data_IF_150025536424
#
_entry.id   IF_150025536424
#
_cell.length_a   1.000
_cell.length_b   1.000
_cell.length_c   1.000
_cell.angle_alpha   90.00
_cell.angle_beta   90.00
_cell.angle_gamma   90.00
#
_symmetry.space_group_name_H-M   'P 1'
#
loop_
_entity.id
_entity.type
_entity.pdbx_description
1 polymer ?
#
# COMPACT_ATOMS: atom_id res chain seq x y z
N UNK A 1 27.64 13.66 -7.64
CA UNK A 1 27.26 12.86 -6.25
C UNK A 1 27.29 11.52 -6.26
N UNK A 2 27.75 10.74 -5.19
CA UNK A 2 27.55 9.02 -5.57
C UNK A 2 26.27 9.34 -5.01
N UNK A 3 25.26 8.11 -5.72
CA UNK A 3 23.92 8.27 -5.67
C UNK A 3 23.89 6.98 -4.68
N UNK A 4 23.31 6.81 -3.40
CA UNK A 4 22.70 5.90 -2.74
C UNK A 4 21.58 4.97 -3.87
N UNK A 5 20.98 5.64 -3.71
CA UNK A 5 19.91 4.65 -4.96
C UNK A 5 20.28 4.91 -6.54
N UNK A 6 20.51 3.69 -7.32
CA UNK A 6 20.41 3.22 -8.53
C UNK A 6 19.41 2.97 -9.46
N UNK A 7 19.68 3.17 -10.99
CA UNK A 7 18.40 2.28 -11.58
C UNK A 7 18.30 0.33 -11.66
N UNK A 8 19.12 -0.16 -10.68
CA UNK A 8 19.53 -1.19 -10.59
C UNK A 8 18.88 -1.57 -9.19
N UNK A 9 18.47 -0.53 -8.00
CA UNK A 9 18.21 -0.71 -7.58
C UNK A 9 16.64 -0.80 -6.89
N UNK A 10 16.14 -1.89 -6.07
CA UNK A 10 14.73 -2.94 -6.34
C UNK A 10 13.85 -1.64 -5.38
N UNK A 11 12.58 -1.18 -6.12
CA UNK A 11 11.33 -0.43 -5.52
C UNK A 11 11.39 -0.34 -3.90
N UNK A 12 11.08 -1.53 -4.08
CA UNK A 12 10.20 -2.16 -2.40
C UNK A 12 11.29 -1.68 -1.91
N UNK A 13 12.59 -2.23 -1.78
CA UNK A 13 13.95 -2.27 -0.99
C UNK A 13 14.57 -0.85 -0.48
N UNK A 14 13.55 0.32 -1.54
CA UNK A 14 14.13 1.73 -1.33
C UNK A 14 12.91 1.95 -0.29
N UNK A 15 12.20 1.87 -0.38
CA UNK A 15 11.31 2.38 0.51
C UNK A 15 11.39 1.57 1.99
N UNK A 16 12.29 0.56 1.70
CA UNK A 16 12.22 -0.08 3.23
C UNK A 16 13.21 0.42 3.94
N UNK A 17 14.29 0.50 2.54
CA UNK A 17 15.52 0.92 3.62
C UNK A 17 14.97 3.00 3.90
N UNK A 18 14.49 3.95 3.21
CA UNK A 18 14.48 4.69 3.29
C UNK A 18 12.69 5.15 2.97
N UNK A 19 11.48 5.20 4.24
CA UNK A 19 10.50 4.59 4.11
C UNK A 19 9.70 6.19 3.63
N UNK A 20 10.12 7.57 3.43
CA UNK A 20 9.57 8.85 2.60
C UNK A 20 9.78 8.63 1.37
N UNK A 21 10.86 7.58 1.05
CA UNK A 21 10.91 7.39 -0.92
C UNK A 21 9.08 7.04 -0.99
N UNK A 22 8.31 6.30 -0.26
CA UNK A 22 6.86 5.89 -0.50
C UNK A 22 6.11 6.93 -0.86
N UNK A 23 6.52 8.57 -0.39
CA UNK A 23 5.63 9.73 -0.84
C UNK A 23 5.78 10.08 -1.98
N UNK A 24 7.41 10.02 -2.54
CA UNK A 24 8.00 10.31 -3.82
C UNK A 24 7.87 9.43 -4.89
N UNK A 25 7.39 8.01 -4.44
CA UNK A 25 6.78 7.10 -5.33
C UNK A 25 5.33 6.99 -5.99
N UNK A 26 4.73 7.51 -4.46
CA UNK A 26 2.98 8.35 -4.67
C UNK A 26 3.45 9.39 -5.67
N UNK A 27 3.82 10.18 -5.83
CA UNK A 27 3.64 10.85 -6.37
C UNK A 27 4.14 11.03 -8.10
N UNK A 28 5.06 9.86 -8.05
CA UNK A 28 5.56 9.43 -9.34
C UNK A 28 4.54 8.68 -10.16
N UNK A 29 3.56 7.99 -8.93
CA UNK A 29 2.83 6.57 -9.39
C UNK A 29 3.75 5.61 -9.08
N UNK A 30 4.52 5.41 -9.22
CA UNK A 30 5.65 3.98 -8.91
C UNK A 30 5.09 3.34 -8.21
N UNK A 31 4.90 1.64 -8.26
CA UNK A 31 4.08 0.78 -7.44
C UNK A 31 5.36 0.41 -6.71
N UNK A 32 5.63 0.39 -5.62
CA UNK A 32 6.50 0.22 -4.44
C UNK A 32 6.11 -0.90 -3.69
N UNK A 33 4.83 -1.43 -3.38
CA UNK A 33 4.08 -2.52 -2.64
C UNK A 33 3.74 -3.42 -2.83
N UNK A 34 2.56 -3.88 -4.49
CA UNK A 34 2.61 -5.07 -4.78
C UNK A 34 3.77 -5.01 -5.59
N UNK A 35 3.93 -4.07 -6.79
CA UNK A 35 5.11 -4.34 -7.80
C UNK A 35 6.21 -4.07 -7.41
N UNK A 36 6.56 -4.15 -6.33
CA UNK A 36 7.86 -3.56 -6.00
C UNK A 36 9.27 -4.03 -6.27
N UNK A 37 9.09 -5.68 -6.53
CA UNK A 37 10.09 -6.42 -6.78
C UNK A 37 10.29 -6.61 -8.08
N UNK A 38 10.80 -4.80 -8.62
CA UNK A 38 11.32 -4.34 -9.73
C UNK A 38 12.65 -3.59 -10.11
N UNK A 39 13.67 -3.30 -10.75
CA UNK A 39 14.55 -2.18 -10.84
C UNK A 39 13.94 -1.18 -10.74
N UNK A 40 14.49 -0.11 -10.15
CA UNK A 40 13.83 1.32 -10.09
C UNK A 40 13.80 1.95 -11.50
N UNK A 41 14.58 1.42 -12.63
CA UNK A 41 14.21 1.92 -14.25
C UNK A 41 13.44 1.33 -14.39
N UNK A 42 13.05 0.07 -14.50
CA UNK A 42 11.36 -0.40 -15.22
C UNK A 42 10.49 0.00 -14.80
N UNK A 43 10.41 0.50 -13.32
CA UNK A 43 9.22 0.75 -13.13
C UNK A 43 8.79 2.67 -13.55
N UNK A 44 10.36 3.19 -13.37
CA UNK A 44 10.23 4.76 -14.12
C UNK A 44 9.81 4.65 -15.58
N UNK A 45 10.01 3.86 -16.32
CA UNK A 45 10.14 3.07 -17.73
C UNK A 45 8.45 3.25 -17.85
N UNK A 46 7.50 2.47 -16.89
CA UNK A 46 6.33 2.19 -17.03
C UNK A 46 5.97 3.11 -17.34
N UNK A 47 6.51 4.04 -16.29
CA UNK A 47 5.44 5.65 -16.17
C UNK A 47 5.80 6.90 -16.96
N UNK A 48 6.89 6.35 -18.48
CA UNK A 48 7.08 7.07 -19.08
C UNK A 48 7.91 8.49 -18.68
N UNK A 49 8.48 7.79 -17.08
CA UNK A 49 9.38 9.41 -16.59
C UNK A 49 10.26 9.26 -16.62
N UNK A 50 11.41 10.72 -16.63
CA UNK A 50 12.57 10.48 -16.79
C UNK A 50 13.95 9.75 -15.69
N UNK A 51 14.61 9.22 -16.00
CA UNK A 51 14.94 8.13 -15.03
C UNK A 51 16.06 9.37 -14.32
N UNK A 52 16.91 9.87 -14.74
CA UNK A 52 17.87 10.88 -14.21
C UNK A 52 17.17 11.84 -13.45
N UNK A 53 15.81 12.34 -13.68
CA UNK A 53 14.99 13.80 -12.71
C UNK A 53 14.67 12.54 -11.38
N UNK A 54 13.93 11.41 -11.73
CA UNK A 54 13.32 10.40 -10.46
C UNK A 54 14.59 9.99 -9.68
N UNK A 55 15.33 9.29 -10.15
CA UNK A 55 17.20 9.22 -9.14
C UNK A 55 17.29 10.06 -8.66
N UNK A 56 17.97 11.42 -9.28
CA UNK A 56 18.23 12.66 -8.30
C UNK A 56 17.54 13.30 -7.22
N UNK A 57 16.12 13.42 -7.68
CA UNK A 57 15.43 13.98 -6.65
C UNK A 57 15.07 12.55 -5.68
N UNK A 58 15.38 11.75 -5.85
CA UNK A 58 15.38 10.25 -4.62
C UNK A 58 16.51 10.46 -4.19
N UNK A 59 17.55 10.84 -4.22
CA UNK A 59 18.65 10.99 -3.47
C UNK A 59 19.00 12.03 -2.87
N UNK A 60 18.68 13.03 -3.62
CA UNK A 60 18.43 14.22 -2.84
C UNK A 60 17.63 14.27 -1.60
N UNK A 61 16.75 13.62 -1.45
CA UNK A 61 15.76 13.89 -1.11
C UNK A 61 16.11 12.69 0.04
N UNK A 62 16.91 11.67 0.25
CA UNK A 62 17.61 10.86 1.26
C UNK A 62 18.90 11.43 1.88
N UNK A 63 19.63 11.92 1.12
CA UNK A 63 20.68 12.32 1.74
C UNK A 63 20.07 13.91 2.92
N UNK A 64 19.40 14.55 2.27
CA UNK A 64 18.76 15.77 2.92
C UNK A 64 18.21 15.25 4.76
N UNK A 65 17.24 14.04 4.31
CA UNK A 65 16.73 13.76 5.78
C UNK A 65 17.72 12.68 6.34
N UNK A 66 18.85 12.59 5.62
CA UNK A 66 20.20 12.14 6.81
C UNK A 66 20.59 13.19 7.14
N UNK A 67 20.90 14.68 6.91
CA UNK A 67 21.11 15.49 7.35
C UNK A 67 20.69 15.94 8.75
N UNK A 68 18.96 15.53 8.29
CA UNK A 68 18.88 16.32 9.62
C UNK A 68 18.66 15.29 10.56
N UNK A 69 19.50 13.99 10.77
CA UNK A 69 19.08 12.93 11.94
C UNK A 69 17.64 12.62 12.49
N UNK A 70 16.52 12.69 11.44
CA UNK A 70 15.27 12.11 11.82
C UNK A 70 15.21 10.69 11.74
N UNK A 71 14.86 10.09 13.41
CA UNK A 71 15.01 8.87 13.64
C UNK A 71 13.72 8.29 13.48
N UNK A 72 13.74 7.62 12.39
CA UNK A 72 12.91 6.37 11.03
C UNK A 72 12.76 5.18 12.04
N UNK A 73 11.74 4.40 12.24
CA UNK A 73 12.03 3.18 12.84
C UNK A 73 12.70 2.08 11.72
N UNK A 74 13.06 1.68 12.40
CA UNK A 74 14.07 0.83 11.25
C UNK A 74 13.16 -0.89 11.46
N UNK A 75 12.24 -1.13 10.56
CA UNK A 75 11.15 -1.93 10.64
C UNK A 75 12.01 -3.54 10.13
N UNK A 76 13.41 -3.18 9.73
CA UNK A 76 14.19 -4.62 9.22
C UNK A 76 14.75 -5.18 10.23
N UNK A 77 14.72 -4.09 11.51
CA UNK A 77 15.10 -4.58 12.44
C UNK A 77 14.45 -5.02 13.78
N UNK A 78 13.04 -4.21 13.75
CA UNK A 78 11.73 -4.59 14.64
C UNK A 78 11.56 -6.08 14.61
N UNK A 79 10.90 -6.30 16.00
CA UNK A 79 10.24 -7.78 16.31
C UNK A 79 9.12 -8.14 15.60
N UNK A 80 8.34 -9.35 14.67
CA UNK A 80 7.26 -9.72 14.65
C UNK A 80 6.37 -8.90 15.11
N UNK A 81 6.19 -9.19 16.61
CA UNK A 81 5.28 -8.70 17.55
C UNK A 81 5.59 -6.99 17.06
N UNK A 82 6.23 -6.25 17.49
CA UNK A 82 6.05 -4.84 17.11
C UNK A 82 5.64 -4.26 15.81
N UNK A 83 5.92 -5.10 14.59
CA UNK A 83 5.87 -4.82 13.34
C UNK A 83 4.29 -5.12 12.88
N UNK A 84 3.79 -6.09 13.51
CA UNK A 84 2.40 -6.74 13.15
C UNK A 84 1.45 -5.97 14.23
N UNK A 85 2.06 -5.61 15.57
CA UNK A 85 1.16 -4.71 16.19
C UNK A 85 1.13 -2.91 15.83
N UNK A 86 2.39 -2.21 15.24
CA UNK A 86 1.84 -1.45 14.21
C UNK A 86 0.99 -1.47 13.32
N UNK A 87 0.87 -2.46 12.35
CA UNK A 87 0.08 -2.34 11.29
C UNK A 87 -1.05 -2.47 11.64
N UNK A 88 -1.77 -3.49 12.82
CA UNK A 88 -2.83 -3.48 13.09
C UNK A 88 -3.77 -1.85 13.86
N UNK A 89 -2.46 -1.42 14.49
CA UNK A 89 -2.80 0.00 15.23
C UNK A 89 -3.13 1.08 14.35
N UNK A 90 -2.00 0.74 13.53
CA UNK A 90 -2.55 2.44 12.47
C UNK A 90 -3.11 1.80 11.13
N UNK A 91 -2.99 0.69 10.48
CA UNK A 91 -3.40 0.60 9.39
C UNK A 91 -4.74 -0.17 9.30
N UNK A 92 -4.82 -1.07 10.26
CA UNK A 92 -5.95 -2.06 10.61
C UNK A 92 -7.51 -0.95 10.81
N UNK A 93 -7.04 -1.04 12.01
CA UNK A 93 -7.40 0.14 12.47
C UNK A 93 -8.23 1.51 12.06
N UNK A 94 -7.41 2.12 11.01
CA UNK A 94 -7.46 3.36 9.88
C UNK A 94 -8.92 2.61 8.91
N UNK A 95 -8.43 1.80 8.40
CA UNK A 95 -9.47 0.62 7.53
C UNK A 95 -10.83 0.65 8.15
N UNK A 96 -11.07 -0.38 9.00
CA UNK A 96 -11.91 -0.37 10.05
C UNK A 96 -12.95 0.85 10.21
N UNK A 97 -12.66 2.08 10.83
CA UNK A 97 -12.85 3.27 10.37
C UNK A 97 -13.54 3.71 9.73
N UNK A 98 -12.65 3.98 7.91
CA UNK A 98 -13.01 4.71 7.31
C UNK A 98 -13.78 3.67 6.41
N UNK A 99 -13.96 2.70 6.17
CA UNK A 99 -14.20 1.91 5.19
C UNK A 99 -15.82 2.00 5.17
N UNK A 100 -16.40 1.82 6.45
CA UNK A 100 -18.06 1.88 6.54
C UNK A 100 -18.69 3.24 6.87
N UNK A 101 -17.88 4.54 7.08
CA UNK A 101 -17.49 5.74 7.09
C UNK A 101 -17.79 6.17 5.75
N UNK A 102 -17.06 6.09 4.92
CA UNK A 102 -17.12 6.57 3.50
C UNK A 102 -18.25 5.56 2.63
N UNK A 103 -18.77 4.34 2.37
CA UNK A 103 -19.78 4.22 2.00
C UNK A 103 -20.42 4.77 1.77
N UNK A 104 -21.40 5.22 3.16
CA UNK A 104 -22.80 5.94 2.50
C UNK A 104 -22.46 7.45 1.75
N UNK A 105 -21.19 8.14 1.50
CA UNK A 105 -20.72 8.95 1.13
C UNK A 105 -20.86 8.75 -0.77
N UNK A 106 -19.96 7.76 -0.62
CA UNK A 106 -20.09 7.32 -1.93
C UNK A 106 -21.04 6.44 -2.80
N UNK A 107 -22.50 6.19 -1.71
CA UNK A 107 -23.92 5.84 -2.68
C UNK A 107 -24.04 7.26 -2.62
N UNK A 108 -23.95 8.01 -2.18
CA UNK A 108 -24.76 9.10 -1.80
C UNK A 108 -24.16 10.01 -3.29
N UNK A 109 -23.06 9.83 -3.60
CA UNK A 109 -22.67 10.71 -4.63
C UNK A 109 -23.12 10.16 -6.12
N UNK A 110 -23.19 8.52 -5.88
CA UNK A 110 -24.02 7.85 -7.45
C UNK A 110 -25.27 8.18 -7.49
N UNK A 111 -25.64 8.45 -5.86
CA UNK A 111 -27.32 8.74 -6.37
C UNK A 111 -27.61 9.83 -6.56
N UNK A 112 -26.85 10.87 -6.62
CA UNK A 112 -27.58 12.15 -6.63
C UNK A 112 -26.77 12.60 -8.03
N UNK A 113 -25.79 11.78 -8.60
CA UNK A 113 -25.48 12.55 -9.67
C UNK A 113 -24.94 11.67 -11.07
N UNK A 114 -25.14 10.36 -10.76
CA UNK A 114 -24.96 8.78 -11.29
C UNK A 114 -25.72 9.44 -12.74
N UNK A 115 -26.86 9.77 -13.10
CA UNK A 115 -27.61 10.21 -14.15
C UNK A 115 -26.86 10.83 -14.62
N UNK A 116 -26.17 11.79 -14.51
CA UNK A 116 -25.41 12.75 -15.49
C UNK A 116 -23.64 12.03 -15.28
N UNK A 117 -23.15 11.25 -14.43
CA UNK A 117 -21.72 11.36 -14.55
C UNK A 117 -21.84 9.26 -14.09
N UNK A 118 -21.66 8.91 -15.04
CA UNK A 118 -21.78 7.30 -15.26
C UNK A 118 -21.12 6.71 -14.58
N UNK A 119 -19.38 6.89 -15.03
CA UNK A 119 -18.01 6.49 -14.20
C UNK A 119 -18.79 5.99 -12.52
N UNK A 120 -19.22 6.77 -11.82
CA UNK A 120 -19.20 6.86 -10.13
C UNK A 120 -20.37 5.45 -10.18
N UNK A 121 -20.50 5.03 -10.63
CA UNK A 121 -21.49 3.37 -10.86
C UNK A 121 -19.99 2.44 -10.51
N UNK A 122 -19.39 2.71 -11.19
CA UNK A 122 -18.37 1.68 -11.42
C UNK A 122 -17.24 2.12 -10.11
N UNK A 123 -17.24 3.15 -9.71
CA UNK A 123 -16.68 3.67 -8.57
C UNK A 123 -17.35 2.90 -7.31
N UNK A 124 -18.92 3.26 -7.47
CA UNK A 124 -19.29 2.41 -6.23
C UNK A 124 -19.07 0.70 -6.53
N UNK A 125 -19.24 0.17 -7.69
CA UNK A 125 -19.23 -1.06 -7.76
C UNK A 125 -17.68 -1.68 -7.00
N UNK A 126 -16.52 -0.89 -7.53
CA UNK A 126 -15.10 -1.51 -7.08
C UNK A 126 -15.10 -0.75 -5.30
N UNK A 127 -15.32 -0.04 -4.86
CA UNK A 127 -15.53 0.55 -3.60
C UNK A 127 -16.11 -0.36 -2.60
N UNK A 128 -16.90 -1.06 -2.90
CA UNK A 128 -18.07 -1.43 -1.96
C UNK A 128 -17.60 -3.28 -2.43
N UNK A 129 -16.87 -3.86 -3.68
CA UNK A 129 -15.93 -4.62 -3.63
C UNK A 129 -14.88 -4.75 -2.84
N UNK A 130 -13.79 -3.80 -2.49
CA UNK A 130 -12.62 -3.88 -2.00
C UNK A 130 -12.90 -3.87 -0.47
N UNK A 131 -14.30 -2.64 -0.59
CA UNK A 131 -14.35 -2.95 1.45
C UNK A 131 -14.86 -4.38 1.87
N UNK A 132 -15.45 -5.31 0.94
CA UNK A 132 -16.08 -6.35 1.36
C UNK A 132 -14.54 -7.58 1.74
N UNK A 133 -13.37 -7.46 0.09
CA UNK A 133 -12.60 -7.89 0.48
C UNK A 133 -11.39 -7.67 1.80
N UNK A 134 -11.53 -6.03 2.13
CA UNK A 134 -10.69 -5.91 3.11
C UNK A 134 -11.25 -6.25 4.62
N UNK A 135 -12.23 -5.70 4.56
CA UNK A 135 -13.13 -6.50 5.75
C UNK A 135 -12.97 -7.90 6.35
N UNK A 136 -13.11 -8.69 5.48
CA UNK A 136 -12.61 -9.99 5.52
C UNK A 136 -11.53 -10.66 5.97
N UNK A 137 -10.57 -10.00 5.31
CA UNK A 137 -9.38 -10.02 5.06
C UNK A 137 -8.14 -9.71 6.12
N UNK A 138 -8.80 -8.46 7.01
CA UNK A 138 -7.89 -7.96 8.19
C UNK A 138 -8.57 -8.77 9.16
N UNK A 139 -9.45 -9.43 9.48
CA UNK A 139 -10.26 -10.25 10.55
C UNK A 139 -9.27 -11.58 10.48
N UNK A 140 -9.36 -12.04 9.17
CA UNK A 140 -8.35 -13.36 8.59
C UNK A 140 -6.61 -13.31 9.55
N UNK A 141 -6.18 -12.10 8.88
CA UNK A 141 -5.13 -11.80 9.53
C UNK A 141 -4.65 -11.74 10.99
N UNK A 142 -5.65 -11.07 11.67
CA UNK A 142 -5.21 -10.44 13.13
C UNK A 142 -5.84 -12.08 13.77
N UNK A 143 -6.65 -12.88 13.44
CA UNK A 143 -7.08 -13.76 14.38
C UNK A 143 -6.45 -15.48 13.72
N UNK A 144 -6.13 -15.42 12.39
CA UNK A 144 -5.33 -16.59 11.91
C UNK A 144 -3.98 -16.40 11.31
N UNK A 145 -3.61 -15.58 10.72
CA UNK A 145 -2.22 -15.68 9.87
C UNK A 145 -1.01 -15.19 10.85
N UNK A 146 -1.47 -13.49 10.96
CA UNK A 146 -0.34 -13.24 12.42
C UNK A 146 -0.34 -13.96 13.26
N UNK A 147 -1.22 -14.49 14.21
CA UNK A 147 -0.61 -15.95 14.93
C UNK A 147 0.27 -17.44 14.46
N UNK A 148 -0.01 -17.58 13.46
CA UNK A 148 0.87 -18.11 12.30
C UNK A 148 2.43 -18.19 12.48
N UNK A 149 2.27 -16.44 12.02
CA UNK A 149 3.77 -16.15 11.97
C UNK A 149 4.64 -15.82 13.23
N UNK A 150 4.04 -15.64 14.25
CA UNK A 150 4.49 -16.01 15.44
C UNK A 150 4.68 -17.41 16.05
N UNK A 151 3.87 -18.19 15.74
CA UNK A 151 4.03 -19.52 16.07
C UNK A 151 5.40 -19.89 15.75
N UNK A 152 5.63 -19.66 14.17
CA UNK A 152 6.75 -20.35 13.29
C UNK A 152 8.18 -19.57 13.76
N UNK A 153 7.93 -18.35 14.36
CA UNK A 153 9.30 -17.89 14.96
C UNK A 153 9.77 -18.54 16.42
N UNK A 154 8.97 -18.91 17.03
CA UNK A 154 9.29 -19.84 18.08
C UNK A 154 9.03 -21.77 18.06
N UNK A 155 8.74 -21.81 16.98
CA UNK A 155 8.84 -23.25 16.68
C UNK A 155 8.85 -23.43 15.02
N UNK A 156 10.29 -22.86 14.66
CA UNK A 156 10.73 -23.43 13.43
C UNK A 156 10.29 -25.01 12.58
N UNK A 157 9.69 -25.64 12.49
CA UNK A 157 9.76 -26.55 11.84
C UNK A 157 9.29 -26.82 10.54
N UNK A 158 10.00 -27.19 9.46
CA UNK A 158 9.75 -27.71 7.86
C UNK A 158 8.21 -27.58 8.31
N UNK A 159 6.86 -28.55 8.77
CA UNK A 159 5.65 -28.25 8.46
C UNK A 159 5.12 -27.11 8.60
N UNK A 160 5.87 -26.28 9.69
CA UNK A 160 5.25 -24.89 10.08
C UNK A 160 5.57 -24.08 8.78
N UNK A 161 7.00 -24.11 8.61
CA UNK A 161 7.39 -23.48 7.47
C UNK A 161 6.32 -23.72 6.50
N UNK A 162 6.15 -24.60 5.97
CA UNK A 162 4.89 -25.06 4.37
C UNK A 162 4.09 -24.64 4.85
N UNK A 163 3.30 -24.58 6.05
CA UNK A 163 1.91 -24.03 6.03
C UNK A 163 1.79 -22.57 6.03
N UNK A 164 3.09 -21.67 6.71
CA UNK A 164 3.08 -20.13 6.66
C UNK A 164 3.30 -20.02 5.01
N UNK A 165 3.96 -20.65 4.37
CA UNK A 165 4.37 -20.25 3.11
C UNK A 165 2.98 -20.38 2.09
N UNK A 166 2.35 -21.11 2.43
CA UNK A 166 1.12 -21.13 1.31
C UNK A 166 0.38 -19.88 1.79
N UNK A 167 0.09 -19.33 3.50
CA UNK A 167 -0.67 -18.56 4.05
C UNK A 167 -0.33 -16.76 2.79
N UNK A 168 1.38 -16.87 3.35
CA UNK A 168 1.93 -15.66 2.78
C UNK A 168 1.68 -15.40 1.13
N UNK A 169 1.76 -16.81 0.72
CA UNK A 169 1.11 -17.10 -0.91
C UNK A 169 -0.33 -16.47 -1.13
N UNK A 170 -0.94 -16.81 -0.31
CA UNK A 170 -2.68 -16.38 -0.55
C UNK A 170 -2.69 -14.88 0.32
N UNK A 171 -2.19 -14.49 1.12
CA UNK A 171 -2.19 -12.69 1.65
C UNK A 171 -1.45 -12.03 0.42
N UNK A 172 -0.30 -12.39 -0.29
CA UNK A 172 0.00 -11.89 -1.46
C UNK A 172 -0.96 -11.46 -2.81
N UNK A 173 -1.50 -12.36 -3.07
CA UNK A 173 -3.17 -12.84 -4.09
C UNK A 173 -3.94 -11.71 -3.36
N UNK A 174 -4.07 -11.79 -2.57
CA UNK A 174 -5.31 -10.95 -1.92
C UNK A 174 -4.94 -9.72 -1.71
N UNK A 175 -3.64 -9.17 -1.58
CA UNK A 175 -3.21 -7.85 -1.44
C UNK A 175 -2.85 -7.49 -3.21
N UNK A 176 -2.54 -7.86 -4.07
CA UNK A 176 -1.79 -8.24 -5.36
C UNK A 176 -4.05 -7.37 -6.38
N UNK A 177 -5.20 -8.14 -5.16
CA UNK A 177 -6.29 -7.63 -6.04
C UNK A 177 -6.64 -6.79 -5.57
N UNK A 178 -6.84 -6.24 -4.42
CA UNK A 178 -7.01 -5.46 -3.24
C UNK A 178 -6.53 -3.68 -4.23
N UNK A 179 -4.79 -4.05 -3.86
CA UNK A 179 -4.09 -3.21 -5.03
C UNK A 179 -5.01 -2.74 -6.40
N UNK A 180 -5.04 -3.66 -7.76
CA UNK A 180 -5.52 -3.75 -8.65
C UNK A 180 -7.22 -2.60 -8.52
N UNK A 181 -8.31 -3.33 -7.51
CA UNK A 181 -9.18 -2.47 -7.10
C UNK A 181 -8.42 -0.60 -7.07
N UNK A 182 -7.81 -0.35 -6.53
CA UNK A 182 -7.49 0.82 -6.20
C UNK A 182 -6.98 1.79 -7.56
N UNK A 183 -6.28 0.78 -8.12
CA UNK A 183 -5.31 1.50 -9.55
C UNK A 183 -6.56 1.56 -10.50
N UNK A 184 -7.66 1.16 -10.42
CA UNK A 184 -8.90 1.14 -11.12
C UNK A 184 -9.68 2.43 -10.29
N UNK A 185 -9.63 2.70 -9.29
CA UNK A 185 -10.39 3.71 -8.90
C UNK A 185 -9.44 4.55 -9.28
N UNK A 186 -8.50 4.77 -9.04
CA UNK A 186 -7.96 5.56 -9.35
C UNK A 186 -7.76 6.02 -10.71
N UNK A 187 -7.93 5.55 -11.30
CA UNK A 187 -8.25 5.95 -13.41
C UNK A 187 -9.39 6.45 -13.30
N UNK A 188 -10.65 5.56 -12.98
CA UNK A 188 -12.08 5.99 -13.14
C UNK A 188 -11.97 7.43 -12.64
N UNK A 189 -11.51 7.74 -11.58
CA UNK A 189 -11.85 9.19 -10.56
C UNK A 189 -10.60 10.00 -11.33
N UNK A 190 -10.10 9.63 -12.16
CA UNK A 190 -8.72 10.99 -13.24
C UNK A 190 -7.94 11.09 -11.88
N UNK A 191 -7.28 9.99 -11.67
CA UNK A 191 -6.08 10.56 -10.24
C UNK A 191 -6.98 10.95 -8.99
N UNK A 192 -8.43 10.84 -8.69
CA UNK A 192 -9.06 11.81 -7.49
C UNK A 192 -9.10 12.89 -7.37
N UNK A 193 -9.41 13.48 -9.28
CA UNK A 193 -9.84 14.42 -9.59
C UNK A 193 -11.28 15.36 -9.51
N UNK A 194 -11.87 15.78 -8.69
CA UNK A 194 -13.20 15.55 -9.18
C UNK A 194 -13.32 16.82 -9.97
N UNK A 195 -14.75 16.70 -10.78
CA UNK A 195 -15.06 17.78 -12.04
C UNK A 195 -15.22 18.77 -11.49
N UNK A 196 -15.10 19.93 -12.46
CA UNK A 196 -15.48 21.49 -12.25
C UNK A 196 -16.66 21.24 -11.85
N UNK A 197 -17.02 22.67 -10.99
CA UNK A 197 -18.32 22.52 -9.99
C UNK A 197 -18.60 21.19 -9.19
N UNK A 198 -18.23 20.68 -8.98
CA UNK A 198 -18.32 19.19 -8.20
C UNK A 198 -18.70 19.18 -6.72
N UNK A 199 -19.89 19.00 -6.35
CA UNK A 199 -20.47 19.62 -4.65
C UNK A 199 -19.37 18.64 -3.76
N UNK A 200 -19.23 19.52 -2.85
CA UNK A 200 -18.32 19.18 -1.10
C UNK A 200 -18.59 17.98 -0.89
N UNK A 201 -19.71 16.93 -1.34
CA UNK A 201 -19.17 15.75 -0.56
C UNK A 201 -18.80 15.00 -2.05
N UNK A 202 -18.68 15.14 -3.02
CA UNK A 202 -18.26 14.22 -4.36
C UNK A 202 -17.09 14.70 -4.13
N UNK A 203 -16.49 16.07 -3.91
CA UNK A 203 -15.16 16.02 -3.69
C UNK A 203 -14.25 15.62 -2.41
N UNK A 204 -15.14 15.29 -1.12
CA UNK A 204 -14.73 14.67 0.17
C UNK A 204 -14.78 13.21 -0.37
N UNK A 205 -15.59 12.66 -1.10
CA UNK A 205 -15.53 11.18 -1.22
C UNK A 205 -13.79 10.98 -2.34
N UNK A 206 -13.61 12.09 -3.20
CA UNK A 206 -12.39 11.73 -3.92
C UNK A 206 -11.13 11.81 -3.06
N UNK A 207 -11.17 13.14 -1.89
CA UNK A 207 -9.68 13.11 -1.20
C UNK A 207 -10.07 12.07 -0.21
N UNK A 208 -11.17 11.57 0.02
CA UNK A 208 -10.99 10.05 1.10
C UNK A 208 -10.61 8.61 0.44
N UNK A 209 -10.92 8.49 -0.85
CA UNK A 209 -10.36 7.71 -1.94
C UNK A 209 -8.68 7.62 -1.79
N UNK A 210 -8.11 8.64 -2.28
CA UNK A 210 -6.80 9.03 -2.73
C UNK A 210 -6.22 8.96 -1.08
N UNK A 211 -7.00 9.24 0.09
CA UNK A 211 -6.15 8.85 1.19
C UNK A 211 -6.13 7.35 1.76
N UNK A 212 -7.19 6.59 1.23
CA UNK A 212 -7.29 5.51 1.52
C UNK A 212 -6.40 4.29 0.82
N UNK A 213 -6.18 4.60 -0.81
CA UNK A 213 -4.98 4.16 -1.51
C UNK A 213 -3.39 4.15 -0.55
N UNK A 214 -3.71 5.68 0.01
CA UNK A 214 -2.05 6.41 0.28
C UNK A 214 -1.90 5.25 1.54
N UNK A 215 -2.69 4.88 2.49
CA UNK A 215 -2.84 4.10 3.74
C UNK A 215 -2.24 2.88 3.35
N UNK A 216 -3.27 2.08 2.32
CA UNK A 216 -3.17 0.87 1.30
C UNK A 216 -2.07 0.26 1.35
N UNK A 217 -1.14 1.69 0.64
CA UNK A 217 -0.14 1.26 0.09
C UNK A 217 1.02 0.98 1.21
N UNK A 218 1.07 1.20 1.77
CA UNK A 218 2.33 1.78 2.90
C UNK A 218 1.58 0.36 3.96
N UNK A 219 0.47 0.20 3.92
CA UNK A 219 0.37 -1.47 4.59
C UNK A 219 1.13 -2.11 4.09
N UNK A 220 0.34 -2.87 2.47
CA UNK A 220 0.64 -3.88 1.69
C UNK A 220 2.70 -3.67 2.03
N UNK A 221 2.88 -2.50 1.59
CA UNK A 221 4.30 -2.38 1.43
C UNK A 221 4.91 -3.17 2.97
N UNK A 222 4.63 -2.90 3.89
CA UNK A 222 5.14 -2.96 5.47
C UNK A 222 4.78 -4.58 5.91
N UNK A 223 3.25 -5.05 5.14
CA UNK A 223 3.81 -6.35 4.62
C UNK A 223 4.24 -7.39 3.82
N UNK A 224 4.43 -7.00 2.38
CA UNK A 224 4.57 -8.01 1.59
C UNK A 224 6.57 -7.48 1.31
N UNK A 225 6.62 -5.96 1.80
CA UNK A 225 8.17 -6.06 1.69
C UNK A 225 8.99 -6.27 2.85
N UNK A 226 8.59 -6.37 3.93
CA UNK A 226 9.35 -6.42 5.54
C UNK A 226 8.84 -7.99 5.85
N UNK A 227 7.07 -7.92 6.66
CA UNK A 227 7.57 -8.77 7.22
C UNK A 227 6.66 -10.46 6.90
N UNK A 228 6.39 -10.52 5.93
CA UNK A 228 6.48 -12.14 4.94
C UNK A 228 7.75 -12.05 4.38
N UNK A 229 8.53 -11.56 3.38
CA UNK A 229 9.86 -12.16 3.11
C UNK A 229 10.53 -12.17 4.30
N UNK A 230 11.04 -11.67 5.52
CA UNK A 230 11.43 -11.67 7.00
C UNK A 230 10.92 -13.05 7.19
N UNK A 231 9.64 -13.60 7.36
CA UNK A 231 8.79 -14.46 7.91
C UNK A 231 9.41 -15.95 7.28
N UNK A 232 9.29 -15.82 6.00
CA UNK A 232 9.75 -16.86 4.94
C UNK A 232 11.06 -17.47 4.34
N UNK A 233 11.89 -16.37 5.29
CA UNK A 233 13.25 -16.93 4.76
C UNK A 233 13.83 -17.89 6.28
N UNK A 234 14.18 -19.13 5.04
CA UNK A 234 14.91 -19.76 6.46
C UNK A 234 16.04 -19.33 6.60
N UNK A 235 16.43 -19.48 8.19
CA UNK A 235 17.58 -19.19 8.89
C UNK A 235 18.59 -20.55 8.49
#
# INVERSE_FOLDING_TARGET
>A
MEHTFTETSIVGEIVTQFPKASDLFKSYRIDFCCGGNKPLIDAIHERNLSASEVITELNTLYHNTKQLNESEIDWKSASYRELIDYVIHKHHRYLNEELPQLSPYVTKVLRVHGANQPHLAQIHKLFHELKMELEQHLIKEETEDFPLILEFEQNPTDENYEKLRKVVDELENEHNHAGNIIKELRKVTNDFTPPEGACGTYRLVYQRLAALESDLFEHIHLENNILFPRAITKA
#
